data_IF_843867036438
#
_entry.id   IF_843867036438
#
_cell.length_a   1.000
_cell.length_b   1.000
_cell.length_c   1.000
_cell.angle_alpha   90.00
_cell.angle_beta   90.00
_cell.angle_gamma   90.00
#
_symmetry.space_group_name_H-M   'P 1'
#
loop_
_entity.id
_entity.type
_entity.pdbx_description
1 polymer ?
#
# COMPACT_ATOMS: atom_id res chain seq x y z
N UNK A 1 15.15 8.32 -12.73
CA UNK A 1 15.63 8.93 -11.08
C UNK A 1 13.90 8.88 -10.22
N UNK A 2 14.10 8.03 -9.06
CA UNK A 2 12.98 8.64 -8.77
C UNK A 2 12.62 9.94 -7.78
N UNK A 3 11.46 10.51 -7.97
CA UNK A 3 11.49 12.00 -7.86
C UNK A 3 10.56 11.99 -6.59
N UNK A 4 10.74 12.33 -5.68
CA UNK A 4 10.08 13.16 -4.37
C UNK A 4 9.43 11.64 -3.62
N UNK A 5 10.19 11.46 -2.21
CA UNK A 5 9.79 10.78 -1.19
C UNK A 5 8.85 11.36 -0.59
N UNK A 6 7.55 11.26 -0.14
CA UNK A 6 7.08 11.44 1.13
C UNK A 6 6.91 11.13 2.10
N UNK A 7 7.50 12.01 3.01
CA UNK A 7 7.82 11.15 4.48
C UNK A 7 6.17 11.37 4.96
N UNK A 8 5.50 10.29 5.67
CA UNK A 8 4.37 9.96 6.17
C UNK A 8 4.61 9.43 7.95
N UNK A 9 4.71 10.57 8.42
CA UNK A 9 4.45 10.27 9.63
C UNK A 9 3.52 9.07 10.32
N UNK A 10 3.74 7.96 10.65
CA UNK A 10 2.83 6.58 11.29
C UNK A 10 3.29 6.68 12.89
N UNK A 11 2.77 7.09 13.78
CA UNK A 11 2.57 6.82 15.03
C UNK A 11 2.59 4.91 15.39
N UNK A 12 2.41 4.41 14.61
CA UNK A 12 1.91 2.97 14.82
C UNK A 12 2.84 2.06 14.14
N UNK A 13 3.66 2.08 13.30
CA UNK A 13 4.34 1.00 12.76
C UNK A 13 5.27 0.69 13.74
N UNK A 14 5.74 -0.78 13.41
CA UNK A 14 6.47 -1.71 14.36
C UNK A 14 7.33 -2.49 13.56
N UNK A 15 8.45 -2.20 14.05
CA UNK A 15 9.19 -3.16 12.90
C UNK A 15 9.07 -4.65 13.58
N UNK A 16 9.59 -5.09 12.03
CA UNK A 16 8.87 -6.65 12.19
C UNK A 16 9.88 -7.41 13.57
N UNK A 17 11.36 -7.72 13.72
CA UNK A 17 12.29 -7.45 14.42
C UNK A 17 12.20 -7.29 16.20
N UNK A 18 11.02 -6.19 16.00
CA UNK A 18 10.99 -6.40 17.57
C UNK A 18 11.51 -4.96 18.07
N UNK A 19 12.14 -4.48 17.61
CA UNK A 19 13.11 -3.43 17.82
C UNK A 19 12.18 -2.05 18.07
N UNK A 20 11.01 -2.24 18.30
CA UNK A 20 10.32 -0.71 18.52
C UNK A 20 9.49 -0.29 17.50
N UNK A 21 9.32 1.38 17.27
CA UNK A 21 8.44 1.59 16.44
C UNK A 21 9.28 1.95 15.06
N UNK A 22 8.84 1.90 13.72
CA UNK A 22 9.37 2.81 12.66
C UNK A 22 8.93 4.17 12.45
N UNK A 23 10.24 4.95 12.99
CA UNK A 23 9.99 6.74 13.49
C UNK A 23 8.80 7.52 12.55
N UNK A 24 9.69 6.95 11.10
CA UNK A 24 9.43 7.30 9.91
C UNK A 24 8.88 6.37 8.58
N UNK A 25 8.14 6.86 7.60
CA UNK A 25 7.41 5.81 6.71
C UNK A 25 7.57 6.97 5.42
N UNK A 26 8.18 6.35 4.19
CA UNK A 26 8.36 7.03 3.04
C UNK A 26 7.93 6.34 1.85
N UNK A 27 7.03 6.80 1.00
CA UNK A 27 5.90 6.59 0.13
C UNK A 27 6.84 7.64 -0.71
N UNK A 28 6.95 6.51 -1.97
CA UNK A 28 7.57 7.10 -3.60
C UNK A 28 6.14 7.57 -4.35
N UNK A 29 6.03 9.22 -5.19
CA UNK A 29 4.57 9.43 -5.60
C UNK A 29 4.82 9.39 -7.10
N UNK A 30 5.31 8.32 -7.56
CA UNK A 30 5.60 8.26 -9.15
C UNK A 30 5.78 7.25 -10.04
N UNK A 31 5.70 6.89 -11.23
CA UNK A 31 5.50 5.85 -12.19
C UNK A 31 6.66 5.08 -11.81
N UNK A 32 8.31 5.21 -11.00
CA UNK A 32 9.59 4.40 -11.72
C UNK A 32 9.43 2.83 -11.64
N UNK A 33 8.17 1.98 -11.05
CA UNK A 33 8.07 1.08 -10.82
C UNK A 33 6.95 0.49 -12.24
N UNK A 34 6.97 1.70 -13.23
CA UNK A 34 6.13 1.57 -14.27
C UNK A 34 4.56 0.85 -13.77
N UNK A 35 3.81 0.78 -14.49
CA UNK A 35 2.47 0.75 -14.75
C UNK A 35 2.73 -1.27 -13.94
N UNK A 36 1.97 -1.35 -13.03
CA UNK A 36 1.93 -2.82 -12.66
C UNK A 36 0.51 -3.27 -12.24
N UNK A 37 0.44 -4.65 -12.59
CA UNK A 37 -1.36 -5.24 -12.02
C UNK A 37 -0.70 -5.83 -10.49
N UNK A 38 -1.58 -6.66 -9.99
CA UNK A 38 -1.65 -7.08 -8.65
C UNK A 38 -1.30 -8.23 -8.47
N UNK A 39 -2.32 -9.24 -9.33
CA UNK A 39 -2.23 -10.59 -10.01
C UNK A 39 -2.38 -10.65 -11.61
N UNK A 40 -1.57 -11.96 -11.53
CA UNK A 40 -1.93 -12.17 -13.11
C UNK A 40 -3.31 -12.98 -13.31
N UNK A 41 -3.81 -13.70 -12.71
CA UNK A 41 -5.27 -13.72 -12.89
C UNK A 41 -6.31 -12.70 -12.19
N UNK A 42 -7.72 -12.51 -12.51
CA UNK A 42 -8.52 -11.92 -11.90
C UNK A 42 -9.03 -12.51 -10.86
N UNK A 43 -8.34 -12.60 -9.56
CA UNK A 43 -8.75 -12.93 -8.12
C UNK A 43 -8.28 -11.71 -7.51
N UNK A 44 -8.27 -11.76 -6.00
CA UNK A 44 -7.73 -11.86 -4.79
C UNK A 44 -7.71 -12.49 -3.56
N UNK A 45 -7.79 -13.95 -3.77
CA UNK A 45 -7.62 -14.97 -2.64
C UNK A 45 -6.59 -14.74 -2.38
N UNK A 46 -6.58 -14.77 -0.91
CA UNK A 46 -5.29 -14.19 -0.17
C UNK A 46 -5.02 -12.99 0.23
N UNK A 47 -6.06 -12.29 -0.49
CA UNK A 47 -5.19 -10.61 -0.50
C UNK A 47 -3.79 -10.04 -1.09
N UNK A 48 -3.17 -9.36 0.21
CA UNK A 48 -2.23 -8.43 -0.04
C UNK A 48 -0.90 -9.60 -0.01
N UNK A 49 -1.13 -10.30 0.97
CA UNK A 49 -0.27 -11.61 1.15
C UNK A 49 -0.14 -12.57 0.24
N UNK A 50 -0.73 -12.60 -0.32
CA UNK A 50 -0.79 -13.91 -1.33
C UNK A 50 -0.22 -13.19 -2.74
N UNK A 51 -0.06 -12.00 -2.78
CA UNK A 51 -0.84 -11.14 -4.37
C UNK A 51 0.67 -11.02 -4.74
N UNK A 52 1.02 -11.39 -6.06
CA UNK A 52 2.35 -11.42 -7.33
C UNK A 52 2.90 -9.96 -6.64
N UNK A 53 2.30 -9.33 -6.74
CA UNK A 53 2.81 -7.80 -6.80
C UNK A 53 3.75 -7.07 -5.25
N UNK A 54 3.36 -8.16 -4.46
CA UNK A 54 3.82 -7.77 -3.17
C UNK A 54 5.50 -8.87 -3.06
N UNK A 55 5.02 -10.14 -3.47
CA UNK A 55 6.59 -10.96 -3.95
C UNK A 55 7.30 -10.21 -4.52
N UNK A 56 6.59 -9.86 -5.66
CA UNK A 56 7.65 -8.63 -6.81
C UNK A 56 8.74 -8.04 -5.80
N UNK A 57 7.51 -7.09 -4.89
CA UNK A 57 8.00 -5.57 -4.41
C UNK A 57 8.77 -6.40 -3.29
N UNK A 58 8.81 -7.11 -2.56
CA UNK A 58 9.98 -7.86 -1.51
C UNK A 58 11.10 -8.95 -1.72
N UNK A 59 11.14 -9.45 -2.67
CA UNK A 59 11.98 -10.17 -3.22
C UNK A 59 12.18 -10.51 -4.14
N UNK A 60 11.24 -10.12 -5.14
CA UNK A 60 11.35 -10.39 -6.91
C UNK A 60 12.05 -9.22 -7.53
N UNK A 61 11.50 -9.09 -8.73
CA UNK A 61 12.07 -7.97 -9.86
C UNK A 61 11.91 -7.02 -10.05
N UNK A 62 10.54 -6.44 -9.24
CA UNK A 62 10.58 -4.88 -8.68
C UNK A 62 11.79 -4.44 -7.39
N UNK A 63 11.88 -5.50 -6.61
CA UNK A 63 12.80 -5.34 -5.48
C UNK A 63 14.06 -5.00 -5.94
N UNK A 64 14.45 -6.17 -6.64
CA UNK A 64 15.89 -5.61 -8.06
C UNK A 64 16.33 -4.35 -8.42
N UNK A 65 15.03 -4.29 -8.90
CA UNK A 65 15.15 -2.49 -9.38
C UNK A 65 15.82 -1.48 -8.33
N UNK A 66 15.42 -1.73 -7.21
CA UNK A 66 15.44 -0.61 -6.61
C UNK A 66 17.03 -0.48 -6.26
N UNK A 67 17.61 0.77 -6.04
CA UNK A 67 19.14 1.25 -5.68
C UNK A 67 19.53 0.36 -4.30
N UNK A 68 20.79 -0.72 -4.55
CA UNK A 68 21.48 -0.73 -3.76
C UNK A 68 21.60 -0.53 -2.23
N UNK A 69 21.68 0.87 -2.30
CA UNK A 69 22.12 1.99 -1.45
C UNK A 69 20.61 1.54 -0.31
N UNK A 70 19.42 2.14 -1.32
CA UNK A 70 18.23 1.83 -0.42
C UNK A 70 17.47 0.48 0.32
N UNK A 71 18.14 -1.00 -1.02
CA UNK A 71 17.76 -2.38 -0.79
C UNK A 71 18.70 -2.63 0.66
N UNK A 72 19.53 -1.94 1.07
CA UNK A 72 20.85 -2.23 1.84
C UNK A 72 20.12 -1.42 3.60
N UNK A 73 19.58 -0.38 3.64
CA UNK A 73 18.71 0.12 4.38
C UNK A 73 17.39 -0.16 4.96
N UNK A 74 16.58 -0.86 3.74
CA UNK A 74 15.24 -0.85 3.92
C UNK A 74 14.90 -2.25 5.61
N UNK A 75 14.36 -1.54 6.10
CA UNK A 75 13.27 -2.72 7.44
C UNK A 75 12.39 -3.15 6.94
N UNK A 76 11.74 -4.23 7.29
CA UNK A 76 10.69 -4.80 7.49
C UNK A 76 10.21 -4.00 8.67
N UNK A 77 8.70 -4.38 8.31
CA UNK A 77 7.56 -3.64 9.09
C UNK A 77 6.47 -4.51 8.97
N UNK A 78 5.46 -4.86 10.39
CA UNK A 78 4.26 -5.58 10.12
C UNK A 78 3.17 -4.16 9.92
N UNK A 79 2.50 -4.98 8.65
CA UNK A 79 1.81 -4.30 8.47
C UNK A 79 -0.02 -5.32 8.47
N UNK A 80 -0.99 -4.69 8.93
CA UNK A 80 -2.12 -5.23 9.02
C UNK A 80 -2.87 -4.80 7.72
N UNK A 81 -3.73 -5.73 6.82
CA UNK A 81 -4.67 -5.54 5.73
C UNK A 81 -5.48 -7.12 5.87
N UNK A 82 -7.04 -6.62 5.51
CA UNK A 82 -7.40 -7.87 4.73
C UNK A 82 -6.74 -8.99 4.13
N UNK A 83 -6.40 -9.88 4.59
CA UNK A 83 -5.51 -11.13 3.89
C UNK A 83 -6.47 -12.37 3.85
N UNK A 84 -7.68 -12.50 3.49
CA UNK A 84 -8.37 -13.15 3.61
C UNK A 84 -9.03 -13.33 1.77
N UNK A 85 -9.68 -11.99 1.50
CA UNK A 85 -9.58 -11.86 0.15
C UNK A 85 -11.05 -12.64 -0.22
N UNK A 86 -11.26 -13.25 -1.54
CA UNK A 86 -12.09 -14.10 -2.47
C UNK A 86 -13.84 -13.44 -2.14
N UNK A 87 -13.86 -12.45 -2.21
CA UNK A 87 -15.27 -11.50 -1.81
C UNK A 87 -16.30 -11.52 -0.72
N UNK A 88 -15.27 -11.47 0.21
CA UNK A 88 -15.85 -11.39 1.58
C UNK A 88 -14.86 -10.91 2.77
N UNK A 89 -15.25 -9.57 3.39
CA UNK A 89 -14.63 -9.10 4.26
C UNK A 89 -13.75 -9.90 5.67
N UNK A 90 -12.54 -10.03 5.68
CA UNK A 90 -11.72 -10.48 5.91
C UNK A 90 -11.35 -9.99 7.58
N UNK A 91 -11.25 -10.55 8.50
CA UNK A 91 -10.43 -10.43 9.11
C UNK A 91 -8.99 -9.84 9.26
N UNK A 92 -8.57 -8.61 9.42
CA UNK A 92 -7.29 -8.28 8.95
C UNK A 92 -6.21 -8.93 10.28
N UNK A 93 -5.27 -9.38 8.95
CA UNK A 93 -3.84 -10.33 9.96
C UNK A 93 -2.71 -9.28 9.26
N UNK A 94 -1.29 -10.01 10.16
CA UNK A 94 -0.20 -9.18 9.76
C UNK A 94 0.45 -9.69 8.56
N UNK A 95 1.27 -8.90 7.66
CA UNK A 95 2.59 -9.16 7.02
C UNK A 95 3.74 -8.56 7.40
N UNK A 96 4.09 -9.40 6.83
CA UNK A 96 6.11 -8.37 7.11
C UNK A 96 6.77 -7.80 5.74
N UNK A 97 6.80 -6.87 5.72
CA UNK A 97 7.33 -6.65 4.07
C UNK A 97 8.40 -5.49 4.45
N UNK A 98 9.18 -5.65 3.40
CA UNK A 98 9.79 -4.50 3.02
C UNK A 98 9.44 -3.01 2.25
N UNK A 99 8.75 -3.58 1.17
CA UNK A 99 8.40 -2.56 0.37
C UNK A 99 6.73 -2.76 0.77
N UNK A 100 5.83 -1.89 0.98
CA UNK A 100 4.18 -2.15 1.05
C UNK A 100 3.85 -0.91 0.21
N UNK A 101 2.41 -1.00 0.07
CA UNK A 101 1.57 -0.04 -0.43
C UNK A 101 1.10 0.14 0.55
N UNK A 102 0.61 1.46 0.72
CA UNK A 102 -0.72 1.99 1.77
C UNK A 102 -1.75 1.13 1.42
N UNK A 103 -2.89 0.78 3.07
CA UNK A 103 -4.17 0.93 2.86
C UNK A 103 -5.09 1.50 2.94
N UNK A 104 -6.17 1.70 2.32
CA UNK A 104 -7.47 2.47 2.27
C UNK A 104 -8.03 3.08 3.48
N UNK A 105 -7.80 2.66 4.94
CA UNK A 105 -7.63 3.48 6.30
C UNK A 105 -6.40 4.04 6.51
N UNK A 106 -5.02 3.50 5.97
CA UNK A 106 -4.12 4.63 6.48
C UNK A 106 -4.54 5.64 5.65
N UNK A 107 -4.74 5.82 4.21
CA UNK A 107 -5.11 7.16 3.43
C UNK A 107 -6.62 7.86 4.02
N UNK A 108 -7.38 7.09 4.35
CA UNK A 108 -9.08 7.81 4.44
C UNK A 108 -9.21 7.88 5.75
N UNK A 109 -9.12 6.81 6.67
CA UNK A 109 -9.08 6.39 8.07
C UNK A 109 -10.86 6.05 8.23
N UNK A 110 -11.44 6.08 7.66
CA UNK A 110 -12.84 6.43 7.56
C UNK A 110 -13.23 5.09 6.64
N UNK A 111 -12.51 4.36 5.73
CA UNK A 111 -12.33 3.66 5.00
C UNK A 111 -11.85 2.10 5.69
N UNK A 112 -12.56 1.35 5.58
CA UNK A 112 -11.90 -0.31 6.11
C UNK A 112 -11.75 0.19 7.45
N UNK A 113 -11.31 -1.16 7.99
CA UNK A 113 -10.53 -1.39 9.51
C UNK A 113 -9.32 -1.57 9.32
N UNK A 114 -8.57 -1.73 8.94
CA UNK A 114 -7.60 -2.51 8.22
C UNK A 114 -6.00 -2.03 8.88
N UNK A 115 -5.99 -0.66 9.56
CA UNK A 115 -5.07 0.38 10.15
C UNK A 115 -5.46 1.14 10.76
N UNK A 116 -4.43 2.06 10.57
CA UNK A 116 -4.66 3.69 11.30
C UNK A 116 -4.52 4.72 10.62
N UNK A 117 -5.42 5.70 10.09
CA UNK A 117 -4.96 7.01 9.25
C UNK A 117 -3.61 7.74 9.59
N UNK A 118 -2.38 7.35 8.59
CA UNK A 118 -0.73 7.88 8.70
C UNK A 118 -1.69 9.94 9.32
N UNK A 119 -0.30 10.27 10.07
CA UNK A 119 -0.58 11.75 10.54
C UNK A 119 -0.96 12.37 9.31
N UNK A 120 0.10 12.20 8.10
CA UNK A 120 0.43 13.45 7.17
C UNK A 120 -1.06 13.32 6.09
N UNK A 121 -1.74 12.71 6.25
CA UNK A 121 -3.65 12.42 5.48
C UNK A 121 -4.33 13.10 6.43
N UNK A 122 -4.55 12.76 8.18
CA UNK A 122 -5.18 13.06 9.08
C UNK A 122 -4.86 14.60 9.23
N UNK A 123 -3.59 15.06 9.34
CA UNK A 123 -3.47 16.36 9.43
C UNK A 123 -3.76 17.96 8.24
N UNK A 124 -4.11 16.51 6.89
CA UNK A 124 -5.19 17.27 5.87
C UNK A 124 -6.26 17.26 5.77
N UNK A 125 -7.05 16.34 7.09
CA UNK A 125 -8.27 16.14 6.84
C UNK A 125 -8.68 15.31 5.92
N UNK A 126 -8.18 14.55 5.44
CA UNK A 126 -8.10 13.36 4.72
C UNK A 126 -9.45 12.49 5.25
N UNK A 127 -10.53 12.27 4.19
CA UNK A 127 -11.87 11.34 4.47
C UNK A 127 -12.33 10.54 3.60
N UNK A 128 -13.67 10.14 2.98
CA UNK A 128 -14.25 9.55 1.89
C UNK A 128 -14.57 10.45 1.52
N UNK A 129 -15.32 11.42 2.23
CA UNK A 129 -15.36 12.76 1.99
C UNK A 129 -15.07 13.91 1.55
N UNK A 130 -13.96 13.82 1.90
CA UNK A 130 -13.16 15.10 1.90
C UNK A 130 -11.75 14.50 1.48
N UNK A 131 -11.68 14.37 0.17
CA UNK A 131 -10.39 13.64 -0.47
C UNK A 131 -9.67 14.29 -1.47
N UNK A 132 -9.89 15.62 -1.77
CA UNK A 132 -9.16 16.06 -2.47
C UNK A 132 -7.10 16.29 -2.18
N UNK A 133 -7.01 16.05 -0.29
CA UNK A 133 -5.72 16.34 0.10
C UNK A 133 -5.04 15.00 -0.15
N UNK A 134 -5.49 14.03 -0.69
CA UNK A 134 -4.92 12.70 -1.04
C UNK A 134 -4.55 12.51 -2.72
N UNK A 135 -4.80 14.10 -3.35
CA UNK A 135 -4.23 14.03 -4.67
C UNK A 135 -3.35 13.15 -4.87
N UNK A 136 -2.72 12.51 -6.00
CA UNK A 136 -1.59 12.57 -6.29
C UNK A 136 -1.07 12.54 -7.97
N UNK A 137 -0.15 12.60 -8.13
CA UNK A 137 0.57 12.73 -9.73
C UNK A 137 -0.41 11.35 -10.51
N UNK A 138 -0.89 10.35 -10.21
CA UNK A 138 -1.35 9.20 -10.87
C UNK A 138 -2.10 8.15 -10.16
N UNK A 139 -3.41 8.07 -10.72
CA UNK A 139 -3.95 6.87 -10.18
C UNK A 139 -2.84 5.66 -9.26
N UNK A 140 -2.96 5.26 -8.73
CA UNK A 140 -2.17 4.10 -7.88
C UNK A 140 -2.79 3.04 -7.03
N UNK A 141 -2.22 1.53 -7.02
CA UNK A 141 -3.10 0.79 -6.61
C UNK A 141 -2.66 0.81 -4.38
N UNK A 142 -3.53 0.49 -3.88
CA UNK A 142 -3.41 0.10 -2.98
C UNK A 142 -3.61 -1.20 -2.26
N UNK A 143 -2.85 -1.64 -1.04
CA UNK A 143 -3.01 -2.88 -0.61
C UNK A 143 -4.38 -3.55 0.00
N UNK A 144 -5.03 -2.97 0.01
CA UNK A 144 -7.14 -3.49 0.37
C UNK A 144 -7.41 -3.78 -0.56
N UNK A 145 -8.21 -5.44 -0.68
CA UNK A 145 -9.16 -5.63 -0.98
C UNK A 145 -10.87 -5.44 -1.20
N UNK A 146 -11.36 -5.63 -1.99
CA UNK A 146 -12.78 -4.96 -2.06
C UNK A 146 -13.65 -6.06 -1.15
N UNK A 147 -14.69 -5.62 -0.22
CA UNK A 147 -15.02 -7.00 0.70
C UNK A 147 -15.81 -7.10 0.22
N UNK A 148 -16.84 -7.16 -0.61
CA UNK A 148 -17.43 -7.83 -1.21
C UNK A 148 -17.75 -8.63 -2.58
N UNK A 149 -16.23 -7.90 -3.46
CA UNK A 149 -16.20 -8.83 -4.59
C UNK A 149 -15.01 -9.92 -4.69
N UNK A 150 -14.47 -10.58 -5.22
CA UNK A 150 -13.74 -11.17 -5.39
C UNK A 150 -12.29 -11.33 -6.36
N UNK A 151 -12.30 -10.39 -6.90
CA UNK A 151 -11.29 -9.82 -7.84
C UNK A 151 -10.84 -8.90 -8.21
N UNK A 152 -11.68 -7.74 -7.35
CA UNK A 152 -10.84 -6.62 -7.41
C UNK A 152 -10.16 -6.02 -5.72
N UNK A 153 -8.97 -5.06 -6.14
CA UNK A 153 -8.15 -4.52 -5.02
C UNK A 153 -9.51 -2.90 -5.40
N UNK A 154 -9.28 -2.05 -4.05
CA UNK A 154 -8.91 -0.54 -3.89
C UNK A 154 -7.63 0.10 -4.39
N UNK A 155 -8.02 1.33 -4.88
CA UNK A 155 -7.26 2.05 -5.56
C UNK A 155 -7.22 3.68 -5.16
N UNK A 156 -6.13 4.87 -5.67
CA UNK A 156 -6.74 6.07 -5.22
C UNK A 156 -6.01 6.91 -6.55
N UNK A 157 -7.38 7.88 -7.23
CA UNK A 157 -7.53 8.33 -8.21
C UNK A 157 -6.26 9.58 -7.54
N UNK A 158 -5.95 10.24 -8.86
CA UNK A 158 -4.91 11.45 -8.86
C UNK A 158 -5.61 12.88 -8.51
N UNK A 159 -7.05 12.55 -8.72
CA UNK A 159 -7.66 13.59 -7.50
C UNK A 159 -7.94 13.79 -5.99
N UNK A 160 -7.32 11.90 -5.65
CA UNK A 160 -7.43 11.62 -4.53
C UNK A 160 -8.72 11.21 -3.93
N UNK A 161 -9.58 10.93 -5.27
CA UNK A 161 -10.59 10.24 -4.86
C UNK A 161 -10.63 8.26 -4.77
N UNK A 162 -11.29 7.43 -4.21
CA UNK A 162 -11.08 6.34 -4.50
C UNK A 162 -12.19 5.69 -5.22
N UNK A 163 -11.74 4.23 -5.61
CA UNK A 163 -12.40 3.39 -6.65
C UNK A 163 -11.83 1.91 -6.58
N UNK A 164 -12.29 0.93 -7.17
CA UNK A 164 -11.80 -0.39 -6.81
C UNK A 164 -12.01 -1.33 -8.27
N UNK A 165 -10.90 -1.94 -8.86
CA UNK A 165 -10.40 -2.29 -9.84
C UNK A 165 -10.17 -3.65 -9.82
N UNK A 166 -10.22 -4.87 -11.45
CA UNK A 166 -9.81 -5.83 -11.21
C UNK A 166 -8.12 -6.27 -11.04
N UNK A 167 -7.87 -7.32 -10.63
CA UNK A 167 -6.43 -7.48 -9.90
C UNK A 167 -5.22 -7.46 -11.14
N UNK A 168 -5.94 -7.93 -12.24
CA UNK A 168 -5.52 -7.94 -13.40
C UNK A 168 -4.94 -6.41 -14.54
N UNK A 169 -5.83 -5.25 -13.88
CA UNK A 169 -5.36 -3.73 -14.73
C UNK A 169 -3.82 -3.60 -14.14
N UNK A 170 -4.06 -2.88 -14.91
CA UNK A 170 -2.24 -2.30 -14.69
C UNK A 170 -2.47 -0.65 -14.45
N UNK A 171 -1.89 -0.30 -13.09
CA UNK A 171 -1.94 1.18 -12.68
C UNK A 171 -0.42 1.20 -11.96
N UNK A 172 -0.09 2.75 -11.43
CA UNK A 172 0.94 2.79 -10.64
C UNK A 172 1.03 2.29 -9.50
N UNK A 173 2.35 1.82 -8.98
CA UNK A 173 2.84 1.95 -7.87
C UNK A 173 3.42 2.79 -7.37
N UNK A 174 3.06 3.21 -6.01
CA UNK A 174 3.68 3.95 -4.93
C UNK A 174 3.95 3.43 -3.78
N UNK A 175 5.12 2.82 -4.16
CA UNK A 175 6.13 1.54 -2.58
C UNK A 175 6.20 2.22 -1.72
N UNK A 176 6.09 2.52 -0.53
CA UNK A 176 6.04 2.68 0.71
C UNK A 176 7.54 2.03 1.09
N UNK A 177 8.18 2.44 2.34
CA UNK A 177 9.13 1.78 2.84
C UNK A 177 9.37 2.70 4.51
N UNK A 178 10.50 1.82 5.29
CA UNK A 178 10.64 2.64 6.60
C UNK A 178 12.48 1.94 6.60
N UNK A 179 13.32 3.07 7.51
CA UNK A 179 14.80 2.50 7.80
C UNK A 179 14.53 2.19 9.49
#
# INVERSE_FOLDING_TARGET
MLKFILVIHGLILIFADGSGKAGLTFEATNNALALQRINATNTHAGGWEKSELRGRLNTGDLWSLLPCELQSKVKSVTKMTDNLGGGKAGTPSATTDKVFLLSMTEVYGDLQSDGAQYEYYKSKGVTTSNYSSASSSSYHWTRSVHPSNSASFRCVHSNGSYDYYSATNIYCVFPAFCF
#
